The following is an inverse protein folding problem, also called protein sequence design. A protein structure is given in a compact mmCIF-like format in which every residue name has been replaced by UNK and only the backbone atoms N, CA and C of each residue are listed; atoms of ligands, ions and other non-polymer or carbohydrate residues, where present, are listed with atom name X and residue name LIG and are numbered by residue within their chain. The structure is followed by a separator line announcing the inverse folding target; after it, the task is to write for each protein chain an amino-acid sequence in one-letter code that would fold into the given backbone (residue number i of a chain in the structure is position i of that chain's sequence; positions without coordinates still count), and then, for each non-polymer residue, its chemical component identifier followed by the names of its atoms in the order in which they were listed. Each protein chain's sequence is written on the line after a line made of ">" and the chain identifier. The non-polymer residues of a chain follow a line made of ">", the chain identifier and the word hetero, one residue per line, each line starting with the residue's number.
data_IF_672151454925
#
_entry.id   IF_672151454925
#
_cell.length_a   1.000
_cell.length_b   1.000
_cell.length_c   1.000
_cell.angle_alpha   90.00
_cell.angle_beta   90.00
_cell.angle_gamma   90.00
#
_symmetry.space_group_name_H-M   'P 1'
#
loop_
_entity.id
_entity.type
_entity.pdbx_description
1 polymer ?
#
# COMPACT_ATOMS: atom_id res chain seq x y z
N UNK A 1 -26.54 24.79 37.06
CA UNK A 1 -27.28 24.20 36.02
C UNK A 1 -25.98 24.70 34.71
N UNK A 2 -25.16 23.82 34.49
CA UNK A 2 -23.97 24.51 33.82
C UNK A 2 -24.76 23.81 31.40
N UNK A 3 -24.82 25.25 31.22
CA UNK A 3 -25.05 24.68 29.54
C UNK A 3 -24.32 23.97 29.07
N UNK A 4 -24.51 22.93 29.13
CA UNK A 4 -23.86 21.90 27.53
C UNK A 4 -23.68 23.15 26.65
N UNK A 5 -22.31 22.88 25.95
CA UNK A 5 -22.35 23.45 24.50
C UNK A 5 -22.61 22.43 23.79
N UNK A 6 -22.93 22.41 22.85
CA UNK A 6 -23.43 21.89 21.62
C UNK A 6 -22.21 20.50 20.73
N UNK A 7 -22.71 19.77 20.75
CA UNK A 7 -21.66 19.02 19.88
C UNK A 7 -20.64 19.49 18.74
N UNK A 8 -21.47 20.72 18.22
CA UNK A 8 -20.98 21.74 16.82
C UNK A 8 -20.13 22.23 17.48
N UNK A 9 -20.40 23.34 18.61
CA UNK A 9 -19.43 24.26 19.67
C UNK A 9 -18.46 23.58 19.91
N UNK A 10 -18.12 21.97 20.86
CA UNK A 10 -17.36 21.32 20.37
C UNK A 10 -16.59 20.47 19.82
N UNK A 11 -16.81 20.99 18.84
CA UNK A 11 -15.94 20.31 17.18
C UNK A 11 -15.51 21.33 17.12
N UNK A 12 -15.97 22.67 16.47
CA UNK A 12 -15.38 24.13 16.88
C UNK A 12 -13.59 24.44 17.42
N UNK A 13 -14.31 24.23 18.85
CA UNK A 13 -13.33 24.55 19.72
C UNK A 13 -11.76 23.32 19.91
N UNK A 14 -12.22 21.99 19.64
CA UNK A 14 -11.07 20.96 18.94
C UNK A 14 -10.52 21.67 17.84
N UNK A 15 -11.00 21.72 16.76
CA UNK A 15 -10.69 22.08 15.68
C UNK A 15 -9.77 23.21 15.86
N UNK A 16 -9.91 24.10 16.64
CA UNK A 16 -9.19 25.23 17.08
C UNK A 16 -7.75 24.45 17.68
N UNK A 17 -7.77 23.86 18.29
CA UNK A 17 -6.65 23.57 19.50
C UNK A 17 -5.70 23.31 19.27
N UNK A 18 -4.55 23.58 18.79
CA UNK A 18 -3.34 22.96 18.43
C UNK A 18 -2.51 21.41 18.75
N UNK A 19 -2.91 21.67 20.32
CA UNK A 19 -1.99 20.90 20.69
C UNK A 19 -2.88 19.34 20.79
N UNK A 20 -3.78 19.91 21.52
CA UNK A 20 -4.95 18.14 20.71
C UNK A 20 -4.75 17.75 19.71
N UNK A 21 -4.91 18.33 18.32
CA UNK A 21 -4.70 17.91 17.06
C UNK A 21 -2.94 17.57 16.94
N UNK A 22 -2.29 18.08 17.33
CA UNK A 22 -0.97 17.24 17.42
C UNK A 22 -0.49 15.66 18.10
N UNK A 23 -1.47 16.28 19.77
CA UNK A 23 -1.51 14.90 20.12
C UNK A 23 -2.32 14.02 19.67
N UNK A 24 -3.40 14.20 18.95
CA UNK A 24 -4.08 13.27 18.13
C UNK A 24 -3.11 12.47 16.77
N UNK A 25 -2.62 13.39 16.21
CA UNK A 25 -1.50 13.25 14.70
C UNK A 25 -0.11 11.96 15.68
N UNK A 26 0.13 12.56 16.69
CA UNK A 26 1.13 11.30 17.08
C UNK A 26 0.62 10.26 17.97
N UNK A 27 -0.38 10.51 18.50
CA UNK A 27 -1.04 8.71 18.94
C UNK A 27 -1.72 8.13 17.38
N UNK A 28 -1.58 8.84 17.23
CA UNK A 28 -2.69 8.12 15.56
C UNK A 28 -1.64 7.87 14.38
N UNK A 29 -0.65 8.87 14.30
CA UNK A 29 0.28 9.15 13.55
C UNK A 29 -0.83 9.61 12.30
N UNK A 30 -1.75 10.08 12.17
CA UNK A 30 -2.64 10.42 10.84
C UNK A 30 -2.41 12.13 10.73
N UNK A 31 -1.33 12.16 9.76
CA UNK A 31 -0.85 13.93 9.91
C UNK A 31 -2.36 14.33 8.76
N UNK A 32 -2.91 13.53 8.54
CA UNK A 32 -4.36 13.91 7.70
C UNK A 32 -5.27 14.48 8.65
N UNK A 33 -5.19 15.09 9.85
CA UNK A 33 -6.14 14.82 10.55
C UNK A 33 -5.83 16.74 10.45
N UNK A 34 -5.02 17.17 10.57
CA UNK A 34 -4.62 18.95 9.94
C UNK A 34 -5.63 19.06 9.33
N UNK A 35 -5.93 17.97 8.27
CA UNK A 35 -7.12 18.53 7.42
C UNK A 35 -8.57 19.21 8.09
N UNK A 36 -8.60 18.43 9.20
CA UNK A 36 -9.83 18.67 10.01
C UNK A 36 -9.79 19.95 11.09
N UNK A 37 -8.70 20.52 10.82
CA UNK A 37 -8.19 21.59 11.55
C UNK A 37 -9.10 22.66 11.29
N UNK A 38 -8.70 23.97 12.34
CA UNK A 38 -9.51 25.53 11.70
C UNK A 38 -8.56 25.18 10.40
N UNK A 39 -9.07 26.23 9.53
CA UNK A 39 -8.67 27.23 8.34
C UNK A 39 -7.13 27.83 8.66
N UNK A 40 -7.03 28.35 9.58
CA UNK A 40 -5.72 28.78 9.66
C UNK A 40 -4.81 28.22 10.55
N UNK A 41 -5.48 26.63 11.14
CA UNK A 41 -4.23 25.90 11.78
C UNK A 41 -3.74 24.96 10.34
N UNK A 42 -4.75 24.29 9.42
CA UNK A 42 -4.54 23.49 8.11
C UNK A 42 -3.67 24.27 7.46
N UNK A 43 -3.66 26.01 7.48
CA UNK A 43 -2.71 26.75 6.16
C UNK A 43 -1.41 26.78 7.10
N UNK A 44 -0.90 27.20 8.50
CA UNK A 44 -0.29 27.00 9.46
C UNK A 44 1.02 25.95 8.51
N UNK A 45 1.91 26.50 7.82
CA UNK A 45 2.78 25.83 7.38
C UNK A 45 4.18 25.04 8.36
N UNK A 46 4.41 25.94 9.59
CA UNK A 46 4.68 25.35 10.42
C UNK A 46 4.10 23.93 11.09
N UNK A 47 3.18 24.73 11.66
CA UNK A 47 2.30 23.48 12.30
C UNK A 47 2.25 22.45 11.13
N UNK A 48 1.82 22.29 9.94
CA UNK A 48 1.50 21.34 9.63
C UNK A 48 2.93 20.41 8.90
N UNK A 49 4.11 21.15 8.83
CA UNK A 49 5.32 20.20 9.11
C UNK A 49 5.64 19.60 10.47
N UNK A 50 5.55 20.16 11.83
CA UNK A 50 5.13 19.83 12.92
C UNK A 50 4.45 17.97 13.11
N UNK A 51 3.41 18.28 12.16
CA UNK A 51 2.14 17.11 12.13
C UNK A 51 2.85 16.35 11.17
N UNK A 52 3.30 16.62 9.99
CA UNK A 52 4.08 15.22 9.15
C UNK A 52 4.71 14.87 9.98
N UNK A 53 5.74 15.63 10.51
CA UNK A 53 7.15 15.17 11.37
C UNK A 53 6.70 14.04 12.45
N UNK A 54 5.85 14.49 13.17
CA UNK A 54 4.62 13.48 14.53
C UNK A 54 4.42 12.26 13.70
N UNK A 55 3.43 12.43 12.54
CA UNK A 55 3.40 10.88 11.87
C UNK A 55 4.36 10.29 11.88
N UNK A 56 5.74 10.44 11.09
CA UNK A 56 6.65 10.03 10.44
C UNK A 56 6.57 9.67 9.24
N UNK A 57 7.10 8.58 8.95
CA UNK A 57 7.16 7.91 6.88
C UNK A 57 7.29 6.69 7.27
N UNK A 58 7.09 6.12 5.99
CA UNK A 58 6.60 4.63 5.96
C UNK A 58 6.03 3.77 6.30
N UNK A 59 5.31 2.98 6.46
CA UNK A 59 4.46 2.24 7.03
C UNK A 59 2.94 2.76 8.03
N UNK A 60 2.15 3.00 8.42
CA UNK A 60 1.61 3.29 9.03
C UNK A 60 0.09 2.31 9.76
N UNK A 61 0.30 1.93 10.31
CA UNK A 61 -0.76 0.66 11.10
C UNK A 61 -1.65 1.28 11.92
N UNK A 62 -2.31 2.25 11.82
CA UNK A 62 -3.14 2.80 12.33
C UNK A 62 -4.54 2.55 11.54
N UNK A 63 -5.31 2.58 12.69
CA UNK A 63 -7.02 1.85 12.83
C UNK A 63 -7.07 0.24 11.79
N UNK A 64 -5.87 -0.20 12.30
CA UNK A 64 -5.58 -1.01 11.35
C UNK A 64 -6.34 -2.65 11.59
N UNK A 65 -7.09 -2.48 12.80
CA UNK A 65 -8.06 -3.60 12.81
C UNK A 65 -9.96 -2.95 12.79
N UNK A 66 -10.17 -1.84 11.69
CA UNK A 66 -11.27 -1.40 11.98
C UNK A 66 -11.41 -1.23 10.35
N UNK A 67 -12.47 -1.98 9.73
CA UNK A 67 -12.67 -1.94 8.55
C UNK A 67 -13.27 -0.30 7.91
N UNK A 68 -14.20 0.02 8.64
CA UNK A 68 -14.76 1.50 8.01
C UNK A 68 -14.02 2.68 7.77
N UNK A 69 -12.62 2.58 8.39
CA UNK A 69 -11.38 3.98 8.07
C UNK A 69 -11.30 3.93 6.98
N UNK A 70 -11.49 2.59 6.12
CA UNK A 70 -11.26 3.14 4.60
C UNK A 70 -12.37 4.23 3.86
N UNK A 71 -13.55 3.30 4.14
CA UNK A 71 -14.94 4.36 3.67
C UNK A 71 -14.96 5.89 4.24
N UNK A 72 -14.52 6.15 5.63
CA UNK A 72 -14.64 7.22 5.84
C UNK A 72 -13.51 8.39 5.66
N UNK A 73 -12.19 7.67 5.03
CA UNK A 73 -11.08 8.77 4.60
C UNK A 73 -11.58 8.91 2.92
N UNK A 74 -11.72 7.75 2.02
CA UNK A 74 -11.95 8.03 1.15
C UNK A 74 -13.30 9.20 0.53
N UNK A 75 -14.13 9.20 1.34
CA UNK A 75 -15.29 10.35 1.76
C UNK A 75 -14.94 11.55 2.40
N UNK A 76 -13.77 11.86 3.17
CA UNK A 76 -13.13 13.01 3.74
C UNK A 76 -11.88 13.56 2.74
N UNK A 77 -10.87 12.61 2.13
CA UNK A 77 -10.02 12.98 2.09
C UNK A 77 -9.45 12.47 0.10
N UNK A 78 -9.20 13.23 -0.47
CA UNK A 78 -8.25 12.79 -1.87
C UNK A 78 -7.30 11.32 -1.28
N UNK A 79 -7.54 9.99 -1.82
CA UNK A 79 -7.13 9.03 -1.20
C UNK A 79 -6.91 8.19 -2.73
N UNK A 80 -5.97 7.67 -2.54
CA UNK A 80 -5.10 7.02 -3.27
C UNK A 80 -4.29 5.65 -2.90
N UNK A 81 -5.28 4.17 -3.18
CA UNK A 81 -4.85 2.70 -2.86
C UNK A 81 -3.16 2.72 -3.85
N UNK A 82 -2.00 2.78 -2.52
CA UNK A 82 -0.83 1.94 -3.54
C UNK A 82 -0.18 0.60 -3.39
N UNK A 83 -1.06 -0.56 -2.67
CA UNK A 83 -1.19 -1.38 -2.86
C UNK A 83 -2.85 -2.15 -2.61
N UNK A 84 -3.01 -3.03 -3.56
CA UNK A 84 -4.20 -3.49 -3.87
C UNK A 84 -3.85 -5.20 -4.76
N UNK A 85 -4.59 -5.64 -4.04
CA UNK A 85 -4.58 -7.61 -4.09
C UNK A 85 -4.59 -7.78 -5.37
N UNK A 86 -3.41 -8.49 -5.72
CA UNK A 86 -3.29 -9.48 -6.52
C UNK A 86 -4.85 -10.43 -7.39
N UNK A 87 -4.74 -11.40 -8.46
CA UNK A 87 -5.47 -12.57 -8.42
C UNK A 87 -6.39 -12.05 -8.61
N UNK A 88 -7.94 -13.09 -8.06
CA UNK A 88 -8.94 -13.02 -8.34
C UNK A 88 -9.66 -11.75 -7.99
N UNK A 89 -9.03 -11.16 -7.03
CA UNK A 89 -10.01 -10.16 -5.95
C UNK A 89 -9.65 -8.50 -6.52
N UNK A 90 -8.30 -8.87 -7.72
CA UNK A 90 -8.26 -7.26 -8.17
C UNK A 90 -9.31 -6.76 -8.74
N UNK A 91 -9.97 -7.23 -9.45
CA UNK A 91 -11.02 -6.70 -10.52
C UNK A 91 -12.18 -5.71 -9.98
N UNK A 92 -12.33 -6.95 -8.58
CA UNK A 92 -13.44 -6.33 -7.78
C UNK A 92 -13.12 -5.46 -7.01
N UNK A 93 -12.04 -5.29 -6.00
CA UNK A 93 -11.13 -4.00 -5.97
C UNK A 93 -11.37 -3.06 -6.14
N UNK A 94 -10.51 -3.48 -7.78
CA UNK A 94 -10.70 -2.20 -8.49
C UNK A 94 -12.06 -1.31 -9.17
N UNK A 95 -12.82 -2.50 -9.40
CA UNK A 95 -14.74 -1.77 -9.40
C UNK A 95 -15.29 -0.75 -8.01
N UNK A 96 -14.97 -1.78 -6.93
CA UNK A 96 -14.96 -0.49 -5.88
C UNK A 96 -14.64 0.37 -5.68
N UNK A 97 -13.26 0.39 -6.16
CA UNK A 97 -12.34 1.83 -5.99
C UNK A 97 -13.42 3.00 -6.60
N UNK A 98 -13.49 2.59 -8.14
CA UNK A 98 -14.40 3.30 -9.01
C UNK A 98 -16.05 3.83 -8.65
N UNK A 99 -16.32 2.98 -7.85
CA UNK A 99 -17.38 3.07 -7.22
C UNK A 99 -17.14 4.18 -6.23
N UNK A 100 -16.39 4.33 -5.22
CA UNK A 100 -16.26 5.03 -3.95
C UNK A 100 -15.54 6.42 -4.39
N UNK A 101 -15.87 6.62 -5.83
CA UNK A 101 -14.47 7.86 -6.41
C UNK A 101 -12.76 7.53 -5.58
N UNK A 102 -12.83 6.35 -5.13
CA UNK A 102 -11.11 6.11 -4.94
C UNK A 102 -10.21 6.25 -6.29
N UNK A 103 -9.04 6.58 -5.72
CA UNK A 103 -7.84 5.92 -7.28
C UNK A 103 -6.77 4.93 -6.80
N UNK A 104 -6.44 4.39 -7.36
CA UNK A 104 -4.96 3.57 -7.22
C UNK A 104 -3.83 4.14 -8.23
N UNK A 105 -2.61 3.95 -7.25
CA UNK A 105 -0.96 4.19 -7.98
C UNK A 105 -1.10 2.77 -8.03
N UNK A 106 -1.68 2.19 -8.81
CA UNK A 106 -0.96 0.34 -8.88
C UNK A 106 -0.93 0.55 -10.31
N UNK A 107 -0.22 -0.02 -11.14
CA UNK A 107 0.47 0.00 -12.50
C UNK A 107 -0.30 -1.32 -12.79
N UNK A 108 -1.71 -1.98 -12.92
CA UNK A 108 -1.89 -2.90 -14.19
C UNK A 108 -1.92 -2.53 -15.64
N UNK A 109 -1.07 -3.11 -16.09
CA UNK A 109 -0.12 -2.47 -17.69
C UNK A 109 -0.70 -3.39 -18.48
N UNK A 110 -2.19 -4.21 -17.94
CA UNK A 110 -3.12 -5.26 -18.86
C UNK A 110 -2.59 -5.57 -20.13
N UNK A 111 -2.57 -5.81 -21.07
CA UNK A 111 -1.31 -6.12 -22.13
C UNK A 111 -0.36 -5.46 -22.87
N UNK A 112 -0.05 -4.46 -21.84
CA UNK A 112 1.39 -3.86 -22.51
C UNK A 112 2.06 -4.30 -21.64
N UNK A 113 3.48 -4.79 -22.36
CA UNK A 113 4.35 -5.65 -22.02
C UNK A 113 5.67 -4.44 -21.27
N UNK A 114 5.38 -4.84 -20.26
CA UNK A 114 6.55 -4.50 -19.26
C UNK A 114 7.86 -5.22 -18.66
N UNK A 115 8.47 -4.90 -17.98
CA UNK A 115 10.05 -5.67 -16.83
C UNK A 115 9.00 -6.17 -15.58
N UNK A 116 8.36 -7.31 -15.59
CA UNK A 116 8.43 -7.54 -14.47
C UNK A 116 9.31 -7.97 -13.28
N UNK A 117 8.98 -7.62 -11.77
CA UNK A 117 9.54 -7.78 -10.45
C UNK A 117 10.76 -8.94 -10.58
N UNK A 118 10.97 -10.09 -10.69
CA UNK A 118 11.46 -11.24 -10.73
C UNK A 118 12.49 -11.11 -12.49
N UNK A 119 13.50 -11.66 -11.59
CA UNK A 119 14.21 -12.63 -12.69
C UNK A 119 13.71 -13.89 -13.62
N UNK A 120 14.36 -14.47 -14.77
CA UNK A 120 13.76 -16.01 -15.17
C UNK A 120 13.31 -16.97 -14.61
N UNK A 121 14.31 -17.10 -13.23
CA UNK A 121 14.75 -18.06 -12.04
C UNK A 121 13.80 -17.52 -10.89
N UNK A 122 12.75 -16.89 -11.16
CA UNK A 122 11.63 -16.37 -9.97
C UNK A 122 12.13 -15.31 -8.73
N UNK A 123 13.76 -15.61 -8.99
CA UNK A 123 13.94 -14.26 -7.72
C UNK A 123 13.62 -13.16 -8.23
N UNK A 124 13.21 -12.20 -7.16
CA UNK A 124 13.05 -10.82 -7.37
C UNK A 124 14.32 -9.85 -7.56
N UNK A 125 14.78 -8.95 -8.43
CA UNK A 125 15.70 -8.66 -9.05
C UNK A 125 15.81 -7.08 -8.11
N UNK A 126 14.52 -6.65 -7.87
CA UNK A 126 14.50 -5.22 -7.60
C UNK A 126 14.59 -4.89 -6.27
N UNK A 127 15.41 -4.11 -5.84
CA UNK A 127 16.18 -3.67 -4.51
C UNK A 127 14.51 -2.39 -4.48
N UNK A 128 14.44 -1.59 -3.01
CA UNK A 128 13.33 -1.08 -2.95
C UNK A 128 13.35 0.43 -3.49
N UNK A 129 14.71 0.42 -4.52
CA UNK A 129 14.79 1.63 -4.83
C UNK A 129 14.36 1.29 -6.84
N UNK A 130 14.34 3.13 -7.02
CA UNK A 130 13.99 2.77 -8.71
C UNK A 130 15.89 2.19 -9.23
N UNK A 131 15.46 0.88 -10.32
CA UNK A 131 16.41 -0.10 -10.81
C UNK A 131 16.67 0.60 -11.57
N UNK A 132 16.49 1.68 -12.72
CA UNK A 132 17.07 2.41 -14.04
C UNK A 132 16.53 1.51 -14.95
N UNK A 133 15.49 1.38 -15.09
CA UNK A 133 15.31 0.93 -16.58
C UNK A 133 13.83 0.72 -17.08
N UNK A 134 13.15 1.75 -15.85
CA UNK A 134 11.65 2.14 -16.39
C UNK A 134 11.53 3.16 -17.56
N UNK A 135 11.64 3.34 -19.01
CA UNK A 135 11.14 3.72 -19.81
C UNK A 135 12.68 4.01 -20.43
N UNK A 136 14.00 3.31 -20.57
CA UNK A 136 15.26 3.46 -20.67
C UNK A 136 15.41 2.20 -21.78
N UNK A 137 16.01 2.68 -22.81
CA UNK A 137 16.31 1.92 -23.99
C UNK A 137 17.30 0.37 -23.47
N UNK A 138 16.65 -0.17 -23.91
CA UNK A 138 17.07 -1.91 -23.54
C UNK A 138 18.84 -1.61 -24.41
N UNK A 139 19.01 -1.55 -23.41
CA UNK A 139 21.41 -1.69 -23.89
C UNK A 139 21.61 -2.92 -24.73
N UNK A 140 23.17 -2.74 -25.19
CA UNK A 140 23.24 -3.41 -26.26
C UNK A 140 23.58 -4.78 -25.39
N UNK A 141 23.68 -5.95 -26.39
CA UNK A 141 23.63 -7.25 -25.13
C UNK A 141 25.19 -7.27 -24.75
N UNK A 142 26.29 -6.80 -24.88
CA UNK A 142 27.34 -6.70 -24.04
C UNK A 142 27.30 -5.47 -22.69
N UNK A 143 25.94 -4.54 -22.82
CA UNK A 143 26.18 -4.00 -21.74
C UNK A 143 24.95 -4.13 -20.50
N UNK A 144 24.18 -5.39 -21.08
CA UNK A 144 23.11 -6.08 -20.29
C UNK A 144 23.53 -6.64 -19.03
N UNK A 145 23.59 -5.56 -18.09
CA UNK A 145 23.22 -6.50 -16.35
C UNK A 145 22.18 -7.68 -16.23
N UNK A 146 21.55 -8.64 -15.18
CA UNK A 146 20.55 -9.66 -14.89
C UNK A 146 19.66 -9.01 -15.31
N UNK A 147 18.96 -7.66 -14.86
CA UNK A 147 17.75 -7.12 -14.89
C UNK A 147 17.30 -6.70 -16.21
N UNK A 148 17.91 -6.41 -17.14
CA UNK A 148 17.44 -6.31 -18.52
C UNK A 148 17.35 -8.01 -19.40
N UNK A 149 18.21 -8.89 -18.84
CA UNK A 149 17.98 -10.35 -19.20
C UNK A 149 16.63 -10.98 -18.75
N UNK A 150 15.85 -10.03 -18.09
CA UNK A 150 14.03 -10.69 -17.45
C UNK A 150 12.89 -10.12 -18.41
N UNK A 151 12.69 -11.50 -19.03
CA UNK A 151 11.22 -11.64 -19.79
C UNK A 151 10.59 -10.16 -19.48
N UNK A 152 10.19 -9.42 -20.76
CA UNK A 152 9.03 -8.44 -20.35
C UNK A 152 7.42 -9.06 -20.63
N UNK A 153 6.66 -9.26 -19.43
CA UNK A 153 5.46 -9.66 -19.71
C UNK A 153 4.13 -8.79 -19.43
N UNK A 154 3.15 -9.28 -20.44
CA UNK A 154 1.65 -8.63 -20.25
C UNK A 154 1.07 -9.76 -19.73
N UNK A 155 -0.21 -9.40 -19.50
CA UNK A 155 -0.93 -10.77 -18.87
C UNK A 155 -1.43 -11.61 -19.40
N UNK A 156 -1.31 -11.78 -20.69
CA UNK A 156 -1.20 -13.09 -21.41
C UNK A 156 0.03 -13.60 -21.90
N UNK A 157 1.31 -12.93 -22.51
CA UNK A 157 2.31 -13.29 -23.38
C UNK A 157 3.43 -12.51 -22.24
N UNK A 158 4.64 -13.13 -22.90
CA UNK A 158 5.68 -12.65 -22.72
C UNK A 158 6.87 -12.62 -23.52
N UNK A 159 7.66 -11.93 -23.99
CA UNK A 159 8.79 -11.50 -24.88
C UNK A 159 10.22 -10.94 -24.42
N UNK A 160 11.19 -11.83 -25.17
CA UNK A 160 12.42 -11.17 -24.93
C UNK A 160 12.65 -9.83 -24.97
N UNK A 161 13.48 -9.04 -24.65
CA UNK A 161 13.55 -7.48 -24.51
C UNK A 161 14.59 -7.57 -25.66
N UNK A 162 13.83 -6.14 -26.30
CA UNK A 162 14.24 -6.28 -27.41
C UNK A 162 15.50 -4.35 -27.31
N UNK A 163 16.86 -4.83 -27.77
CA UNK A 163 18.12 -3.59 -28.03
C UNK A 163 17.39 -2.41 -29.05
N UNK A 164 17.56 -1.52 -27.87
CA UNK A 164 16.80 -0.28 -28.39
C UNK A 164 15.58 0.44 -28.23
N UNK A 165 14.49 -0.77 -27.79
CA UNK A 165 13.36 -0.42 -27.33
C UNK A 165 13.28 0.14 -25.76
N UNK A 166 12.10 0.57 -25.53
CA UNK A 166 11.68 0.94 -24.42
C UNK A 166 10.69 0.41 -23.49
N UNK A 167 10.40 -0.29 -22.40
CA UNK A 167 9.52 -1.00 -21.52
C UNK A 167 9.68 -0.28 -20.29
N UNK A 168 8.22 0.14 -19.81
CA UNK A 168 8.00 0.12 -18.29
C UNK A 168 8.76 -1.00 -17.58
N UNK A 169 9.21 -0.25 -16.35
CA UNK A 169 9.26 -1.51 -15.28
C UNK A 169 8.01 -0.98 -14.59
N UNK A 170 6.86 -2.47 -14.28
CA UNK A 170 6.03 -2.07 -13.11
C UNK A 170 6.54 -1.75 -12.36
N UNK A 171 7.91 -2.37 -11.24
CA UNK A 171 7.56 -1.47 -10.17
C UNK A 171 8.56 -0.19 -9.86
N UNK A 172 8.92 0.02 -10.86
CA UNK A 172 9.75 1.92 -10.86
C UNK A 172 8.51 2.79 -11.17
N UNK A 173 7.88 2.25 -12.38
CA UNK A 173 6.59 3.29 -12.74
C UNK A 173 5.49 2.95 -11.64
N UNK A 174 5.03 1.80 -10.52
CA UNK A 174 4.91 1.87 -9.80
C UNK A 174 4.86 2.86 -8.38
N UNK A 175 6.39 2.60 -8.33
CA UNK A 175 6.57 3.91 -6.87
C UNK A 175 6.55 5.07 -7.52
N UNK A 176 7.03 5.58 -8.82
CA UNK A 176 6.77 7.46 -8.92
C UNK A 176 5.57 7.46 -9.26
N UNK A 177 4.31 6.59 -9.43
CA UNK A 177 3.46 6.85 -9.99
C UNK A 177 2.79 7.29 -8.09
N UNK A 178 3.05 6.34 -7.15
CA UNK A 178 2.45 6.73 -5.69
C UNK A 178 3.51 7.44 -5.51
N UNK A 179 4.30 8.15 -5.54
CA UNK A 179 5.24 9.51 -5.25
C UNK A 179 4.48 10.82 -5.99
N UNK A 180 4.17 10.33 -7.19
CA UNK A 180 3.38 11.73 -8.03
C UNK A 180 2.12 12.10 -7.47
N UNK A 181 1.13 10.49 -6.93
CA UNK A 181 -0.05 10.70 -6.33
C UNK A 181 -0.03 11.52 -4.75
N UNK A 182 1.10 11.40 -4.51
CA UNK A 182 1.03 11.94 -2.77
C UNK A 182 1.56 13.40 -3.11
N UNK A 183 2.20 13.69 -3.94
CA UNK A 183 2.73 15.54 -4.53
C UNK A 183 1.69 15.84 -4.62
N UNK A 184 0.49 15.19 -5.40
CA UNK A 184 -0.77 15.98 -5.72
C UNK A 184 -1.75 16.03 -4.53
N UNK A 185 -1.22 15.46 -3.03
CA UNK A 185 -1.69 15.65 -1.49
C UNK A 185 -2.72 14.75 -1.65
N UNK A 186 -2.51 13.88 -2.21
CA UNK A 186 -3.58 12.61 -1.95
C UNK A 186 -3.03 12.03 -0.69
N UNK A 187 -3.83 10.84 0.18
CA UNK A 187 -3.24 10.07 1.49
C UNK A 187 -2.95 8.93 1.03
N UNK A 188 -1.78 8.92 1.04
CA UNK A 188 -1.59 6.58 0.39
C UNK A 188 -1.83 6.08 1.24
N UNK A 189 -2.35 4.83 0.76
CA UNK A 189 -2.59 3.94 1.33
C UNK A 189 -2.84 2.56 0.98
N UNK A 190 -2.10 1.40 1.87
CA UNK A 190 -1.33 0.45 1.10
C UNK A 190 -2.80 -0.86 2.08
N UNK A 191 -3.49 -1.69 1.19
CA UNK A 191 -4.45 -2.55 1.46
C UNK A 191 -3.38 -3.87 1.91
N UNK A 192 -3.41 -3.73 3.27
CA UNK A 192 -2.88 -5.01 4.17
C UNK A 192 -3.28 -6.60 4.10
N UNK A 193 -4.73 -6.49 3.95
CA UNK A 193 -5.26 -7.36 3.48
C UNK A 193 -7.14 -7.73 2.44
N UNK A 194 -7.54 -8.70 1.87
CA UNK A 194 -8.57 -8.13 1.11
C UNK A 194 -9.64 -9.13 1.49
N UNK A 195 -9.83 -8.38 2.88
CA UNK A 195 -10.61 -8.92 3.80
C UNK A 195 -12.01 -8.57 3.90
N UNK A 196 -12.78 -8.11 2.97
CA UNK A 196 -14.30 -7.68 2.81
C UNK A 196 -15.36 -8.32 3.77
N UNK A 197 -15.56 -9.86 3.63
CA UNK A 197 -16.39 -10.57 4.75
C UNK A 197 -15.70 -11.88 4.94
N UNK A 198 -16.53 -12.62 5.68
CA UNK A 198 -15.66 -13.68 5.38
C UNK A 198 -16.11 -14.93 4.59
N UNK A 199 -17.30 -14.24 3.48
CA UNK A 199 -18.02 -14.68 2.62
C UNK A 199 -17.00 -14.31 1.27
N UNK A 200 -16.26 -13.56 1.41
CA UNK A 200 -14.97 -12.93 0.17
C UNK A 200 -14.14 -13.58 0.00
N UNK A 201 -13.23 -13.87 1.47
CA UNK A 201 -12.01 -14.53 1.44
C UNK A 201 -12.55 -16.15 0.86
N UNK A 202 -13.60 -16.81 1.52
CA UNK A 202 -14.26 -17.94 0.88
C UNK A 202 -14.28 -17.94 -0.84
N UNK A 203 -15.25 -16.64 -1.36
CA UNK A 203 -15.52 -16.81 -2.70
C UNK A 203 -14.37 -16.42 -3.65
N UNK A 204 -13.32 -15.25 -3.20
CA UNK A 204 -12.07 -14.44 -4.13
C UNK A 204 -10.79 -15.04 -3.73
N UNK A 205 -10.76 -16.23 -2.30
CA UNK A 205 -9.66 -16.82 -2.05
C UNK A 205 -8.56 -15.47 -1.66
N UNK A 206 -8.78 -15.13 -1.02
CA UNK A 206 -8.02 -14.09 -0.07
C UNK A 206 -7.51 -14.12 1.11
N UNK A 207 -7.00 -14.83 1.94
CA UNK A 207 -6.93 -14.70 3.50
C UNK A 207 -6.24 -13.29 4.29
N UNK A 208 -4.92 -13.22 3.18
CA UNK A 208 -4.39 -12.33 3.27
C UNK A 208 -3.02 -12.04 2.37
N UNK A 209 -2.91 -10.67 1.94
CA UNK A 209 -1.35 -10.43 1.48
C UNK A 209 -0.28 -11.18 2.36
N UNK A 210 -0.28 -10.52 3.91
CA UNK A 210 0.72 -11.23 4.80
C UNK A 210 0.78 -12.56 4.76
N UNK A 211 2.42 -13.07 4.77
CA UNK A 211 2.75 -14.38 4.23
C UNK A 211 2.77 -14.62 6.32
N UNK A 212 2.50 -15.92 6.47
CA UNK A 212 2.68 -15.99 8.05
C UNK A 212 4.09 -16.21 8.29
N UNK A 213 4.62 -15.96 9.43
CA UNK A 213 6.05 -16.31 9.71
C UNK A 213 6.87 -17.95 9.95
N UNK A 214 5.71 -18.69 9.67
CA UNK A 214 5.59 -20.01 9.72
C UNK A 214 5.67 -20.08 7.63
N UNK A 215 4.56 -19.79 7.11
CA UNK A 215 5.20 -20.09 6.00
C UNK A 215 6.25 -19.17 5.26
N UNK A 216 6.63 -17.88 5.51
CA UNK A 216 8.06 -17.26 5.57
C UNK A 216 9.01 -18.16 5.93
N UNK A 217 9.22 -19.12 6.73
CA UNK A 217 10.45 -19.87 7.39
C UNK A 217 10.21 -20.92 6.47
N UNK A 218 8.94 -21.65 6.06
CA UNK A 218 9.13 -22.82 5.17
C UNK A 218 9.71 -22.84 3.66
N UNK A 219 9.26 -21.45 3.11
CA UNK A 219 9.86 -20.64 1.95
C UNK A 219 11.13 -20.13 2.07
N UNK A 220 11.67 -19.59 2.96
CA UNK A 220 13.19 -19.57 3.04
C UNK A 220 12.99 -17.85 2.69
N UNK A 221 11.96 -17.03 3.37
CA UNK A 221 11.69 -15.83 2.82
C UNK A 221 12.09 -15.38 4.29
N UNK A 222 12.36 -13.49 4.45
CA UNK A 222 12.58 -12.47 5.57
C UNK A 222 11.52 -12.83 5.68
N UNK A 223 11.86 -12.44 7.45
CA UNK A 223 10.45 -12.11 7.97
C UNK A 223 10.04 -10.67 7.21
N UNK A 224 8.72 -10.26 7.80
CA UNK A 224 8.31 -8.86 7.69
C UNK A 224 9.09 -7.92 9.09
N UNK A 225 9.74 -6.86 8.62
CA UNK A 225 9.97 -5.65 9.76
C UNK A 225 9.78 -4.37 9.61
N UNK A 226 8.89 -3.38 10.15
CA UNK A 226 8.38 -2.69 9.24
C UNK A 226 8.87 -1.29 10.25
N UNK A 227 9.29 0.33 10.01
CA UNK A 227 9.85 1.31 10.71
C UNK A 227 8.56 1.32 11.64
N UNK A 228 7.98 1.83 11.81
CA UNK A 228 6.58 2.20 12.75
C UNK A 228 6.06 0.34 13.55
N UNK A 229 7.07 -0.32 13.73
CA UNK A 229 6.46 -1.61 14.03
C UNK A 229 5.28 -2.33 13.60
N UNK A 230 4.88 -3.47 14.14
CA UNK A 230 3.98 -4.46 13.23
C UNK A 230 2.97 -4.64 14.35
N UNK A 231 1.83 -4.86 13.85
CA UNK A 231 0.22 -4.63 14.46
C UNK A 231 0.21 -5.93 15.19
N UNK A 232 -0.10 -6.15 16.78
CA UNK A 232 -0.80 -7.01 17.05
C UNK A 232 -0.96 -8.29 16.41
N UNK A 233 -1.03 -9.44 16.41
CA UNK A 233 -1.54 -10.64 15.85
C UNK A 233 -0.70 -10.62 14.31
N UNK A 234 0.25 -9.85 13.77
CA UNK A 234 1.31 -9.57 12.66
C UNK A 234 1.84 -11.45 12.61
N UNK A 235 2.05 -12.20 11.13
CA UNK A 235 2.62 -13.24 11.16
C UNK A 235 2.12 -14.17 11.89
N UNK A 236 0.81 -14.69 12.61
CA UNK A 236 0.25 -15.95 13.37
C UNK A 236 -0.68 -16.40 12.41
N UNK A 237 -0.48 -16.12 10.76
CA UNK A 237 -1.55 -17.06 10.13
C UNK A 237 -3.02 -17.18 10.49
N UNK A 238 -3.59 -15.95 11.38
CA UNK A 238 -4.61 -15.85 11.49
C UNK A 238 -4.64 -14.27 12.03
N UNK A 239 -5.97 -13.63 11.63
CA UNK A 239 -6.43 -12.21 12.19
C UNK A 239 -7.79 -12.32 13.04
N UNK A 240 -7.80 -11.41 13.72
CA UNK A 240 -9.25 -10.94 14.67
C UNK A 240 -9.56 -9.67 13.63
N UNK A 241 -10.30 -9.70 12.62
CA UNK A 241 -11.08 -8.29 12.31
C UNK A 241 -12.82 -7.95 12.87
N UNK A 242 -12.74 -7.06 13.60
CA UNK A 242 -13.88 -6.59 14.48
C UNK A 242 -14.63 -8.18 15.57
N UNK A 243 -15.44 -9.07 15.14
CA UNK A 243 -15.70 -10.30 15.69
C UNK A 243 -15.30 -11.23 14.87
N UNK A 244 -15.07 -10.95 14.04
CA UNK A 244 -14.26 -12.81 13.07
C UNK A 244 -13.08 -12.73 12.59
N UNK A 245 -12.98 -13.85 12.81
CA UNK A 245 -11.45 -14.55 12.76
C UNK A 245 -11.16 -15.00 11.53
N UNK A 246 -10.07 -14.74 10.78
CA UNK A 246 -9.72 -14.94 9.20
C UNK A 246 -8.33 -15.81 9.50
N UNK A 247 -8.33 -16.81 8.31
CA UNK A 247 -7.26 -17.35 8.31
C UNK A 247 -5.92 -16.61 6.98
N UNK A 248 -4.50 -16.19 7.83
CA UNK A 248 -3.89 -15.43 6.78
C UNK A 248 -2.54 -16.34 6.41
N UNK A 249 -3.46 -17.05 4.84
CA UNK A 249 -2.89 -17.74 4.05
C UNK A 249 -3.10 -17.12 2.62
N UNK A 250 -1.44 -16.54 2.03
CA UNK A 250 -1.40 -16.71 0.56
C UNK A 250 -1.64 -18.28 -0.44
N UNK A 251 -2.06 -17.95 -0.87
CA UNK A 251 -2.21 -19.40 -2.02
C UNK A 251 -1.13 -19.65 -2.70
N UNK A 252 -0.35 -21.24 -2.59
CA UNK A 252 0.88 -20.37 -3.55
C UNK A 252 0.91 -20.99 -5.08
N UNK A 253 1.36 -20.19 -5.70
CA UNK A 253 1.42 -19.98 -7.33
C UNK A 253 1.53 -21.23 -8.06
N UNK A 254 0.93 -21.66 -8.76
CA UNK A 254 1.46 -22.91 -9.52
C UNK A 254 2.58 -23.02 -10.45
N UNK A 255 2.99 -21.91 -10.65
CA UNK A 255 4.41 -21.54 -12.11
C UNK A 255 5.38 -21.54 -10.94
N UNK A 256 5.18 -20.36 -9.89
CA UNK A 256 6.59 -20.07 -9.13
C UNK A 256 6.93 -21.02 -8.51
N UNK A 257 6.02 -21.39 -7.47
CA UNK A 257 6.35 -22.57 -6.26
C UNK A 257 5.64 -21.64 -5.34
N UNK A 258 6.00 -20.33 -5.21
CA UNK A 258 6.12 -19.34 -4.40
C UNK A 258 4.71 -19.03 -3.41
N UNK A 259 4.51 -18.75 -2.84
CA UNK A 259 3.33 -18.06 -2.07
C UNK A 259 2.86 -16.95 -2.87
N UNK A 260 1.44 -15.85 -3.17
CA UNK A 260 1.07 -15.30 -4.10
C UNK A 260 1.42 -14.05 -3.23
N UNK A 261 1.24 -13.70 -2.21
CA UNK A 261 2.15 -12.91 -1.24
C UNK A 261 3.35 -12.23 -0.74
N UNK A 262 4.05 -13.03 -1.82
CA UNK A 262 5.43 -12.77 -2.11
C UNK A 262 5.45 -11.36 -2.67
N UNK A 263 4.66 -11.10 -3.56
CA UNK A 263 5.01 -9.42 -3.97
C UNK A 263 4.41 -8.51 -3.20
N UNK A 264 3.08 -8.36 -2.55
CA UNK A 264 2.67 -7.90 -1.76
C UNK A 264 3.61 -7.48 -0.34
N UNK A 265 4.48 -8.30 0.01
CA UNK A 265 5.28 -8.47 1.23
C UNK A 265 6.89 -6.93 0.43
N UNK A 266 6.85 -7.95 -1.07
CA UNK A 266 7.59 -6.10 -1.60
C UNK A 266 7.59 -5.23 -1.86
N UNK A 267 6.29 -4.77 -2.05
CA UNK A 267 6.02 -3.69 -1.90
C UNK A 267 5.63 -3.07 -0.54
N UNK A 268 4.95 -4.08 0.16
CA UNK A 268 5.11 -3.28 1.43
C UNK A 268 6.22 -2.67 1.93
N UNK A 269 7.66 -3.51 2.08
CA UNK A 269 8.77 -2.89 2.27
C UNK A 269 9.19 -1.68 1.49
N UNK A 270 8.96 -1.82 0.15
CA UNK A 270 9.16 -0.41 -0.77
C UNK A 270 8.18 0.87 -0.18
N UNK A 271 7.12 0.32 0.66
CA UNK A 271 6.08 1.64 1.20
C UNK A 271 6.66 2.03 2.46
N UNK A 272 6.90 1.03 2.96
CA UNK A 272 8.19 1.61 4.33
C UNK A 272 9.33 2.37 4.29
N UNK A 273 9.98 2.15 2.99
CA UNK A 273 11.61 2.53 3.28
C UNK A 273 10.64 4.42 1.81
N UNK A 274 9.29 4.71 2.34
CA UNK A 274 8.89 5.90 1.71
C UNK A 274 9.01 7.32 2.65
N UNK A 275 9.49 8.40 2.10
CA UNK A 275 9.67 9.69 3.20
C UNK A 275 8.47 10.29 3.27
N UNK A 276 7.94 9.67 3.65
CA UNK A 276 5.77 10.15 3.71
C UNK A 276 5.23 8.80 4.08
N UNK A 277 4.22 9.36 5.25
CA UNK A 277 3.46 7.85 5.78
C UNK A 277 2.85 7.36 4.27
N UNK A 278 2.41 5.96 4.55
CA UNK A 278 1.61 5.24 4.00
C UNK A 278 0.95 4.57 4.94
N UNK A 279 -0.38 4.66 4.75
CA UNK A 279 -1.15 3.97 6.15
C UNK A 279 -1.93 3.16 5.16
N UNK A 280 -1.81 2.26 6.33
CA UNK A 280 -2.07 0.42 6.28
C UNK A 280 -3.25 0.02 6.65
N UNK A 281 -4.24 -0.15 5.86
CA UNK A 281 -6.08 -0.48 6.86
C UNK A 281 -6.32 -2.00 5.73
N UNK A 282 -7.51 -2.65 6.53
CA UNK A 282 -8.33 -3.59 5.93
C UNK A 282 -8.82 -2.23 4.34
N UNK A 283 -8.79 -2.80 3.64
CA UNK A 283 -9.81 -2.16 2.18
C UNK A 283 -10.82 -3.06 2.14
N UNK A 284 -12.17 -2.66 2.41
CA UNK A 284 -13.53 -2.92 2.39
C UNK A 284 -13.67 -4.55 1.86
#
# INVERSE_FOLDING_TARGET
>A
MGSGASSAEKEEVLAKDREFILKAVKETKAWWLVKLASKELSEDAAFVARCKEAAGDGLVFTYYDNSDVWSGMIGAFHTTGASVPGGKAYDEVMKKLRQDKGSTATVWFGEEHVFGPSANDGKWVHTSRECGRDDIPVPSKGLQDAKWKSLVESRSNGISPQVGRRYKCWCCHWIREVRRQHEKGAVICCATSNIYYSDWVRTYGAGSSELSDADAKSFNLPREVFKNGKPEGWGEGKIKIDYSTFERRAPVHERTKQPLGVGCRWERQVLDNLGFPVYAFFMP
#
